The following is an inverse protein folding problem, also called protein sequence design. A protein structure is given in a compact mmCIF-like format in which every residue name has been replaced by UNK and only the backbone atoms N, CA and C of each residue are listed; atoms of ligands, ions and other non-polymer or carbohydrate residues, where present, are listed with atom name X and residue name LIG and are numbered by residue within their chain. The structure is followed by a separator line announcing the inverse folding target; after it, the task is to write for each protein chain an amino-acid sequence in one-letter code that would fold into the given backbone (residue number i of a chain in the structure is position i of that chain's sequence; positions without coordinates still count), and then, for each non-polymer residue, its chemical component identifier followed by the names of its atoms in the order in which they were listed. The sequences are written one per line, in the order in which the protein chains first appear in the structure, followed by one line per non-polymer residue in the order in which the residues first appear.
data_IF_879151698623
#
_entry.id   IF_879151698623
#
_cell.length_a   1.000
_cell.length_b   1.000
_cell.length_c   1.000
_cell.angle_alpha   90.00
_cell.angle_beta   90.00
_cell.angle_gamma   90.00
#
_symmetry.space_group_name_H-M   'P 1'
#
loop_
_entity.id
_entity.type
_entity.pdbx_description
1 polymer ?
#
# COMPACT_ATOMS: atom_id res chain seq x y z
N UNK A 1 -26.38 4.80 9.60
CA UNK A 1 -26.72 2.90 10.05
C UNK A 1 -24.93 2.67 9.07
N UNK A 2 -24.01 2.22 10.10
CA UNK A 2 -22.35 1.96 9.47
C UNK A 2 -22.77 0.18 9.27
N UNK A 3 -22.58 -0.05 8.42
CA UNK A 3 -21.64 -1.38 8.18
C UNK A 3 -20.61 -1.82 8.56
N UNK A 4 -20.65 -2.59 9.62
CA UNK A 4 -19.47 -3.50 10.49
C UNK A 4 -18.20 -3.69 8.89
N UNK A 5 -17.68 -2.98 8.88
CA UNK A 5 -16.18 -3.59 8.34
C UNK A 5 -16.09 -4.75 8.62
N UNK A 6 -16.27 -6.05 8.04
CA UNK A 6 -15.37 -7.35 8.15
C UNK A 6 -13.91 -7.22 8.16
N UNK A 7 -13.22 -8.00 9.14
CA UNK A 7 -11.73 -8.29 9.23
C UNK A 7 -11.25 -8.43 8.18
N UNK A 8 -9.77 -7.87 7.34
CA UNK A 8 -9.73 -8.66 6.35
C UNK A 8 -9.06 -10.07 6.78
N UNK A 9 -9.77 -10.90 5.21
CA UNK A 9 -9.63 -12.85 5.69
C UNK A 9 -8.18 -12.52 5.41
N UNK A 10 -7.29 -13.45 5.85
CA UNK A 10 -6.45 -14.18 5.43
C UNK A 10 -6.36 -14.47 4.49
N UNK A 11 -4.74 -14.03 3.22
CA UNK A 11 -5.01 -15.18 2.11
C UNK A 11 -4.64 -16.30 2.70
N UNK A 12 -4.56 -17.25 1.51
CA UNK A 12 -4.26 -18.94 1.31
C UNK A 12 -2.87 -18.82 0.65
N UNK A 13 -2.29 -19.81 0.28
CA UNK A 13 -1.00 -19.79 0.06
C UNK A 13 -0.55 -19.18 -1.14
N UNK A 14 -1.83 -19.51 -2.37
CA UNK A 14 -1.66 -19.62 -3.85
C UNK A 14 -1.71 -17.69 -3.93
N UNK A 15 -2.59 -17.03 -3.02
CA UNK A 15 -2.92 -15.85 -2.65
C UNK A 15 -1.68 -15.21 -2.20
N UNK A 16 -0.84 -15.87 -1.58
CA UNK A 16 -0.16 -15.02 -0.53
C UNK A 16 0.90 -14.45 -1.77
N UNK A 17 1.25 -15.91 -2.66
CA UNK A 17 2.43 -15.99 -3.49
C UNK A 17 1.97 -15.45 -4.51
N UNK A 18 0.90 -15.52 -4.94
CA UNK A 18 0.66 -14.37 -6.21
C UNK A 18 0.47 -13.03 -5.88
N UNK A 19 0.39 -12.48 -5.05
CA UNK A 19 0.08 -11.08 -4.32
C UNK A 19 1.55 -10.43 -3.52
N UNK A 20 2.32 -11.38 -3.28
CA UNK A 20 3.69 -10.87 -3.02
C UNK A 20 4.80 -10.21 -3.99
N UNK A 21 4.26 -10.31 -5.40
CA UNK A 21 5.16 -10.53 -6.57
C UNK A 21 4.51 -9.65 -7.38
N UNK A 22 3.28 -8.13 -6.61
CA UNK A 22 2.97 -7.50 -6.90
C UNK A 22 3.34 -5.68 -6.76
N UNK A 23 3.39 -4.59 -7.18
CA UNK A 23 3.83 -3.69 -6.61
C UNK A 23 2.89 -2.40 -7.30
N UNK A 24 1.70 -2.57 -6.80
CA UNK A 24 0.48 -1.47 -7.50
C UNK A 24 0.95 -0.24 -7.16
N UNK A 25 0.64 0.41 -7.88
CA UNK A 25 0.29 2.07 -7.52
C UNK A 25 -0.75 2.68 -7.72
N UNK A 26 -1.33 3.65 -7.39
CA UNK A 26 -2.47 4.64 -6.69
C UNK A 26 -2.72 5.81 -7.21
N UNK A 27 -3.67 6.70 -7.37
CA UNK A 27 -3.91 8.22 -7.66
C UNK A 27 -4.09 8.88 -5.93
N UNK A 28 -3.16 9.87 -5.88
CA UNK A 28 -3.32 10.57 -4.45
C UNK A 28 -2.20 10.97 -3.82
N UNK A 29 -1.71 11.45 -2.99
CA UNK A 29 -1.37 11.93 -2.29
C UNK A 29 -0.99 11.41 -0.87
N UNK A 30 -2.17 11.31 -0.39
CA UNK A 30 -2.39 11.54 1.27
C UNK A 30 -2.73 9.97 1.39
N UNK A 31 -3.89 9.69 0.55
CA UNK A 31 -4.77 8.44 1.10
C UNK A 31 -4.39 7.98 0.01
N UNK A 32 -3.55 6.16 0.55
CA UNK A 32 -4.10 5.40 -0.13
C UNK A 32 -5.75 4.60 -0.29
N UNK A 33 -5.76 4.03 -1.69
CA UNK A 33 -7.16 3.48 -1.04
C UNK A 33 -7.41 2.30 -0.33
N UNK A 34 -8.86 2.01 -0.05
CA UNK A 34 -8.61 1.21 0.70
C UNK A 34 -8.89 -0.47 0.94
N UNK A 35 -8.95 -0.66 -0.36
CA UNK A 35 -8.79 -2.28 -0.97
C UNK A 35 -6.63 -2.53 -1.15
N UNK A 36 -5.86 -1.21 -0.96
CA UNK A 36 -4.42 -1.86 -0.73
C UNK A 36 -4.09 -1.59 0.28
N UNK A 37 -4.86 -0.74 1.58
CA UNK A 37 -4.32 -1.20 2.70
C UNK A 37 -4.97 -2.39 3.25
N UNK A 38 -5.98 -2.65 3.00
CA UNK A 38 -6.75 -4.44 3.65
C UNK A 38 -6.25 -4.97 3.07
N UNK A 39 -4.86 -5.14 1.46
CA UNK A 39 -4.34 -6.48 1.04
C UNK A 39 -2.97 -6.11 1.84
N UNK A 40 -2.58 -5.08 2.25
CA UNK A 40 -1.40 -4.78 3.07
C UNK A 40 -1.80 -5.56 4.72
N UNK A 41 -2.70 -5.04 4.96
CA UNK A 41 -3.20 -5.82 7.02
C UNK A 41 -3.23 -7.19 6.85
N UNK A 42 -4.08 -7.48 5.76
CA UNK A 42 -4.36 -8.99 5.44
C UNK A 42 -2.65 -9.63 5.11
N UNK A 43 -1.42 -9.32 5.27
CA UNK A 43 -0.22 -9.85 5.18
C UNK A 43 -0.18 -10.71 3.18
N UNK A 44 -0.78 -10.48 2.44
CA UNK A 44 -0.81 -10.86 1.00
C UNK A 44 -0.15 -9.77 -0.02
N UNK A 45 -0.50 -8.43 0.14
CA UNK A 45 0.52 -7.57 -0.75
C UNK A 45 1.29 -7.22 0.17
N UNK A 46 2.58 -7.30 -0.43
CA UNK A 46 4.17 -6.95 0.43
C UNK A 46 4.80 -5.57 -0.37
N UNK A 47 4.08 -5.16 -1.44
CA UNK A 47 5.02 -4.09 -1.88
C UNK A 47 3.59 -2.83 -2.26
N UNK A 48 4.28 -1.85 -2.63
CA UNK A 48 3.23 -0.24 -3.30
C UNK A 48 4.84 0.35 -4.13
N UNK A 49 4.37 0.82 -5.05
CA UNK A 49 5.05 1.65 -6.36
C UNK A 49 4.61 3.10 -6.47
N UNK A 50 5.44 3.87 -5.76
CA UNK A 50 4.96 5.35 -5.78
C UNK A 50 5.72 6.48 -6.84
N UNK A 51 4.82 6.85 -7.43
CA UNK A 51 5.32 7.37 -8.96
C UNK A 51 5.82 9.30 -8.08
N UNK A 52 5.53 9.88 -9.60
CA UNK A 52 6.07 11.41 -9.06
C UNK A 52 4.48 12.43 -8.91
N UNK A 53 3.12 11.41 -9.25
CA UNK A 53 2.07 12.06 -9.11
C UNK A 53 1.89 11.33 -7.43
N UNK A 54 2.46 11.13 -6.66
CA UNK A 54 1.84 10.55 -5.25
C UNK A 54 3.34 11.14 -3.94
N UNK A 55 4.07 12.88 -4.78
CA UNK A 55 5.14 13.07 -3.94
C UNK A 55 4.99 14.49 -4.33
N UNK A 56 4.39 15.00 -3.23
CA UNK A 56 4.66 16.78 -3.19
C UNK A 56 5.26 17.36 -2.75
N UNK A 57 5.61 16.71 -0.86
CA UNK A 57 6.89 17.31 -0.28
C UNK A 57 7.05 15.90 0.89
N UNK A 58 8.62 16.53 1.09
CA UNK A 58 8.96 15.37 1.71
C UNK A 58 8.14 15.13 3.26
N UNK A 59 7.60 15.82 3.77
CA UNK A 59 6.65 15.68 5.07
C UNK A 59 5.46 15.00 4.28
N UNK A 60 4.50 15.55 3.65
CA UNK A 60 3.69 14.46 2.93
C UNK A 60 4.21 13.25 2.73
N UNK A 61 5.17 12.83 2.09
CA UNK A 61 5.45 11.49 1.63
C UNK A 61 6.13 10.86 2.74
N UNK A 62 6.83 11.67 3.65
CA UNK A 62 6.84 10.72 5.40
C UNK A 62 5.46 10.13 5.93
N UNK A 63 4.47 11.30 5.98
CA UNK A 63 3.15 10.93 6.15
C UNK A 63 2.46 9.59 5.80
N UNK A 64 2.42 9.34 4.17
CA UNK A 64 2.07 8.22 3.20
C UNK A 64 2.62 7.17 3.78
N UNK A 65 4.56 7.27 3.73
CA UNK A 65 4.90 6.30 4.02
C UNK A 65 4.74 5.49 5.58
N UNK A 66 4.32 6.38 6.57
CA UNK A 66 4.11 6.29 7.45
C UNK A 66 2.69 5.24 8.02
N UNK A 67 1.92 6.07 7.43
CA UNK A 67 -0.08 5.09 6.76
C UNK A 67 0.66 3.50 6.39
N UNK A 68 1.62 3.50 5.00
CA UNK A 68 1.64 2.23 4.25
C UNK A 68 2.16 1.09 5.66
N UNK A 69 3.23 1.51 6.40
CA UNK A 69 3.71 0.97 7.01
C UNK A 69 3.00 0.58 8.70
N UNK A 70 2.19 1.16 8.84
CA UNK A 70 0.91 1.04 9.96
C UNK A 70 0.56 0.06 9.61
N UNK A 71 0.13 -0.21 7.88
CA UNK A 71 -0.66 -1.38 7.31
C UNK A 71 -0.07 -2.53 7.39
N UNK A 72 1.20 -2.37 6.91
CA UNK A 72 2.05 -3.52 6.90
C UNK A 72 3.35 -3.06 7.62
N UNK A 73 4.22 -3.15 8.70
CA UNK A 73 5.36 -2.68 8.59
C UNK A 73 6.86 -3.16 7.80
N UNK A 74 6.20 -4.56 7.17
CA UNK A 74 7.35 -5.33 6.45
C UNK A 74 6.82 -4.51 4.77
N UNK A 75 5.96 -3.53 4.74
CA UNK A 75 6.06 -3.30 2.96
C UNK A 75 7.26 -2.60 2.36
N UNK A 76 7.44 -3.39 1.07
CA UNK A 76 8.18 -2.85 0.29
C UNK A 76 7.57 -1.08 -0.48
N UNK A 77 7.99 -0.62 0.02
CA UNK A 77 8.00 0.95 -1.10
C UNK A 77 8.68 1.16 -1.64
N UNK A 78 8.98 0.45 -2.88
CA UNK A 78 9.32 1.35 -4.29
C UNK A 78 9.72 2.78 -4.94
N UNK A 79 10.13 3.74 -5.43
CA UNK A 79 9.67 4.77 -6.05
C UNK A 79 10.27 4.21 -7.29
N UNK A 80 9.73 5.05 -8.74
CA UNK A 80 10.23 4.70 -9.80
C UNK A 80 10.62 6.87 -9.73
N UNK A 81 12.02 6.37 -9.87
CA UNK A 81 12.58 8.41 -10.22
C UNK A 81 13.19 7.63 -11.57
N UNK A 82 12.29 8.04 -12.78
CA UNK A 82 13.33 7.61 -14.13
C UNK A 82 13.84 9.30 -14.49
N UNK A 83 14.27 9.95 -13.52
CA UNK A 83 15.13 11.73 -13.30
C UNK A 83 15.48 11.57 -14.77
N UNK A 84 15.34 12.87 -15.33
CA UNK A 84 15.94 13.80 -15.84
C UNK A 84 17.27 14.76 -15.72
#
# INVERSE_FOLDING_TARGET
MSVPTAAPRKPDALERDALAVLHPTFHGTDTPPAWLLRLLESGGMTGVGLFGRNVVSDEQVTGLTARLHAANPEVLIAIDEEGG
#
